data_IF_873706137825
#
_entry.id   IF_873706137825
#
_cell.length_a   1.000
_cell.length_b   1.000
_cell.length_c   1.000
_cell.angle_alpha   90.00
_cell.angle_beta   90.00
_cell.angle_gamma   90.00
#
_symmetry.space_group_name_H-M   'P 1'
#
loop_
_entity.id
_entity.type
_entity.pdbx_description
1 polymer ?
#
# COMPACT_ATOMS: atom_id res chain seq x y z
N UNK A 1 22.16 -42.19 -44.94
CA UNK A 1 21.29 -40.51 -44.88
C UNK A 1 19.87 -40.55 -44.51
N UNK A 2 20.21 -40.34 -43.37
CA UNK A 2 18.57 -39.52 -42.69
C UNK A 2 18.47 -38.32 -42.76
N UNK A 3 16.77 -38.52 -43.05
CA UNK A 3 15.61 -37.72 -43.71
C UNK A 3 15.87 -36.39 -42.34
N UNK A 4 16.14 -34.87 -42.78
CA UNK A 4 15.49 -33.95 -41.81
C UNK A 4 14.29 -33.73 -41.99
N UNK A 5 13.69 -33.79 -40.33
CA UNK A 5 12.48 -33.44 -40.05
C UNK A 5 12.68 -31.99 -40.18
N UNK A 6 11.39 -31.27 -40.84
CA UNK A 6 11.09 -29.91 -40.66
C UNK A 6 10.42 -29.62 -39.38
N UNK A 7 10.97 -28.85 -38.76
CA UNK A 7 9.97 -28.47 -37.85
C UNK A 7 9.01 -27.13 -38.24
N UNK A 8 7.45 -27.77 -37.78
CA UNK A 8 6.53 -27.16 -37.86
C UNK A 8 6.52 -25.86 -37.25
N UNK A 9 6.73 -24.06 -37.52
CA UNK A 9 6.46 -23.37 -36.82
C UNK A 9 4.89 -22.74 -36.74
N UNK A 10 4.67 -23.29 -35.35
CA UNK A 10 3.22 -22.94 -35.30
C UNK A 10 3.08 -21.15 -35.33
N UNK A 11 2.51 -20.98 -36.62
CA UNK A 11 1.87 -19.30 -37.06
C UNK A 11 0.88 -19.08 -35.84
N UNK A 12 1.16 -18.45 -34.51
CA UNK A 12 0.31 -17.60 -34.04
C UNK A 12 -0.38 -16.84 -34.77
N UNK A 13 -1.74 -16.67 -34.58
CA UNK A 13 -2.41 -15.76 -35.54
C UNK A 13 -2.48 -14.73 -34.83
N UNK A 14 -3.03 -13.54 -35.52
CA UNK A 14 -2.88 -12.51 -35.02
C UNK A 14 -3.99 -11.99 -34.46
N UNK A 15 -3.10 -11.35 -33.06
CA UNK A 15 -4.50 -10.94 -32.19
C UNK A 15 -5.63 -9.86 -33.21
N UNK A 16 -6.78 -10.55 -32.79
CA UNK A 16 -7.86 -8.91 -33.47
C UNK A 16 -7.36 -7.86 -32.81
N UNK A 17 -6.90 -6.99 -33.79
CA UNK A 17 -6.60 -5.72 -33.60
C UNK A 17 -7.98 -5.18 -32.53
N UNK A 18 -7.81 -4.57 -31.58
CA UNK A 18 -9.14 -3.73 -30.37
C UNK A 18 -9.61 -2.53 -30.99
N UNK A 19 -10.64 -2.54 -31.38
CA UNK A 19 -11.50 -1.58 -31.90
C UNK A 19 -11.90 -0.07 -31.08
N UNK A 20 -10.84 0.46 -30.37
CA UNK A 20 -11.06 1.56 -29.84
C UNK A 20 -11.82 2.02 -29.43
N UNK A 21 -12.29 2.90 -30.81
CA UNK A 21 -13.93 4.01 -31.07
C UNK A 21 -15.00 2.87 -30.76
N UNK A 22 -15.63 1.30 -30.97
CA UNK A 22 -16.44 1.07 -30.63
C UNK A 22 -16.67 0.70 -28.81
N UNK A 23 -15.50 0.82 -28.12
CA UNK A 23 -15.04 1.05 -26.53
C UNK A 23 -15.34 2.24 -26.14
N UNK A 24 -15.63 3.32 -26.83
CA UNK A 24 -16.05 4.58 -26.29
C UNK A 24 -17.03 4.41 -25.39
N UNK A 25 -17.15 5.03 -23.88
CA UNK A 25 -18.08 4.61 -23.25
C UNK A 25 -18.86 5.90 -22.15
N UNK A 26 -19.35 6.14 -22.21
CA UNK A 26 -19.85 7.59 -21.22
C UNK A 26 -20.09 7.17 -19.96
N UNK A 27 -20.20 5.79 -19.76
CA UNK A 27 -20.89 5.26 -18.39
C UNK A 27 -19.82 5.08 -17.53
N UNK A 28 -19.68 6.06 -15.97
CA UNK A 28 -18.94 6.26 -14.98
C UNK A 28 -18.57 4.94 -14.27
N UNK A 29 -17.81 3.69 -14.49
CA UNK A 29 -17.72 2.81 -13.64
C UNK A 29 -17.14 3.58 -12.63
N UNK A 30 -17.95 2.99 -11.45
CA UNK A 30 -17.58 3.42 -9.81
C UNK A 30 -16.62 2.10 -9.84
N UNK A 31 -15.40 2.74 -9.23
CA UNK A 31 -14.65 1.78 -8.63
C UNK A 31 -14.60 2.11 -6.86
N UNK A 32 -14.39 1.23 -5.81
CA UNK A 32 -14.01 1.77 -4.50
C UNK A 32 -12.98 2.32 -4.43
N UNK A 33 -13.11 3.50 -3.73
CA UNK A 33 -12.03 4.56 -3.53
C UNK A 33 -10.54 4.25 -2.38
N UNK A 34 -9.46 4.80 -2.95
CA UNK A 34 -8.30 3.89 -1.76
C UNK A 34 -7.51 5.44 -1.90
N UNK A 35 -7.61 5.58 -0.48
CA UNK A 35 -6.71 6.53 0.07
C UNK A 35 -5.50 6.41 1.22
N UNK A 36 -5.03 7.64 1.62
CA UNK A 36 -4.16 7.52 2.89
C UNK A 36 -4.67 8.60 3.51
N UNK A 37 -4.56 8.26 4.78
CA UNK A 37 -4.59 8.61 5.74
C UNK A 37 -3.82 8.90 7.17
N UNK A 38 -2.65 9.92 6.71
CA UNK A 38 -1.90 10.83 7.78
C UNK A 38 -1.89 11.75 8.85
N UNK A 39 -0.97 11.45 9.71
CA UNK A 39 -0.75 12.25 10.80
C UNK A 39 -0.22 11.80 11.55
N UNK A 40 0.20 13.04 12.96
CA UNK A 40 1.11 12.67 13.89
C UNK A 40 0.64 11.60 15.06
N UNK A 41 1.27 11.07 15.95
CA UNK A 41 1.41 9.74 16.73
C UNK A 41 0.01 10.14 17.70
N UNK A 42 -0.78 9.59 17.82
CA UNK A 42 -2.26 9.73 18.62
C UNK A 42 -3.46 10.78 18.52
N UNK A 43 -3.11 11.46 17.03
CA UNK A 43 -4.21 12.01 16.26
C UNK A 43 -5.44 11.22 16.47
N UNK A 44 -5.73 9.93 16.38
CA UNK A 44 -6.68 9.28 16.11
C UNK A 44 -7.09 8.50 15.33
N UNK A 45 -5.77 8.39 14.14
CA UNK A 45 -5.97 7.55 12.87
C UNK A 45 -6.67 6.22 12.57
N UNK A 46 -6.05 5.53 13.97
CA UNK A 46 -6.81 3.78 13.75
C UNK A 46 -8.06 3.75 14.58
N UNK A 47 -8.13 4.92 15.26
CA UNK A 47 -9.61 5.08 15.83
C UNK A 47 -10.90 5.30 14.82
N UNK A 48 -10.38 6.21 13.77
CA UNK A 48 -10.99 7.03 12.75
C UNK A 48 -11.28 5.69 11.73
N UNK A 49 -10.20 5.17 11.58
CA UNK A 49 -10.28 4.15 10.41
C UNK A 49 -10.98 2.96 10.83
N UNK A 50 -11.28 2.23 12.08
CA UNK A 50 -12.07 1.48 12.92
C UNK A 50 -13.22 1.85 12.49
N UNK A 51 -14.17 2.84 12.30
CA UNK A 51 -15.50 3.34 11.86
C UNK A 51 -15.81 3.42 10.27
N UNK A 52 -14.92 3.14 9.72
CA UNK A 52 -14.94 2.70 7.92
C UNK A 52 -16.16 1.28 7.95
N UNK A 53 -16.57 1.33 6.72
CA UNK A 53 -17.50 -0.12 6.46
C UNK A 53 -17.10 -0.72 6.21
N UNK A 54 -17.54 -1.48 7.31
CA UNK A 54 -17.38 -3.04 7.48
C UNK A 54 -15.52 -3.84 7.28
N UNK A 55 -14.95 -3.06 8.20
CA UNK A 55 -13.55 -2.99 7.90
C UNK A 55 -12.87 -3.97 8.62
N UNK A 56 -12.11 -4.64 7.78
CA UNK A 56 -10.87 -5.63 8.19
C UNK A 56 -9.16 -5.14 8.51
N UNK A 57 -8.73 -5.14 9.48
CA UNK A 57 -7.33 -4.23 9.67
C UNK A 57 -6.18 -5.39 9.45
N UNK A 58 -5.28 -4.53 8.76
CA UNK A 58 -3.92 -5.24 8.96
C UNK A 58 -3.19 -4.87 9.82
N UNK A 59 -2.91 -5.51 10.73
CA UNK A 59 -1.80 -4.79 11.80
C UNK A 59 -0.47 -5.31 11.22
N UNK A 60 0.66 -4.76 12.50
CA UNK A 60 2.13 -5.30 12.05
C UNK A 60 2.26 -5.81 13.25
N UNK A 61 3.94 -6.24 13.66
CA UNK A 61 4.21 -6.85 14.86
C UNK A 61 4.65 -6.05 15.75
N UNK A 62 5.33 -5.17 15.06
CA UNK A 62 6.07 -3.77 15.85
C UNK A 62 5.19 -2.72 15.75
N UNK A 63 3.67 -2.44 15.62
CA UNK A 63 2.81 -1.78 15.92
C UNK A 63 1.35 -2.26 15.92
N UNK A 64 1.32 -2.68 16.90
CA UNK A 64 -0.14 -3.33 17.59
C UNK A 64 -1.17 -2.50 18.69
N UNK A 65 -1.38 -1.62 18.30
CA UNK A 65 -2.32 -1.19 19.81
C UNK A 65 -3.66 -1.65 19.29
N UNK A 66 -4.08 -2.32 18.40
CA UNK A 66 -5.48 -2.39 18.04
C UNK A 66 -6.13 -3.54 19.58
N UNK A 67 -5.40 -4.05 20.21
CA UNK A 67 -6.07 -4.68 21.32
C UNK A 67 -6.46 -3.84 22.74
N UNK A 68 -5.06 -2.90 22.54
CA UNK A 68 -5.64 -1.66 23.74
C UNK A 68 -6.97 -0.93 23.37
N UNK A 69 -6.81 -0.38 22.33
CA UNK A 69 -8.16 0.50 21.43
C UNK A 69 -9.68 -0.16 21.89
N UNK A 70 -9.36 -1.65 21.46
CA UNK A 70 -10.75 -2.52 22.15
C UNK A 70 -10.92 -2.55 23.37
N UNK A 71 -10.23 -2.45 24.16
CA UNK A 71 -9.98 -2.34 25.55
C UNK A 71 -10.28 -1.39 26.09
N UNK A 72 -10.06 -0.36 25.88
CA UNK A 72 -10.62 1.00 25.76
C UNK A 72 -11.65 1.33 25.86
N UNK A 73 -12.25 0.52 24.87
CA UNK A 73 -13.76 0.84 24.47
C UNK A 73 -13.62 2.22 23.12
N UNK A 74 -12.26 2.22 22.59
CA UNK A 74 -12.34 3.79 21.94
C UNK A 74 -12.83 2.93 20.07
N UNK A 75 -12.93 1.35 20.05
CA UNK A 75 -13.54 0.88 18.63
C UNK A 75 -14.25 0.14 19.10
N UNK A 76 -15.02 -0.18 17.64
CA UNK A 76 -16.06 -1.47 18.21
C UNK A 76 -15.37 -2.90 18.78
N UNK A 77 -15.64 -3.71 19.43
CA UNK A 77 -14.99 -4.73 20.07
C UNK A 77 -15.33 -6.32 18.71
N UNK A 78 -16.14 -5.40 18.21
CA UNK A 78 -16.48 -6.93 16.99
C UNK A 78 -15.45 -6.64 15.55
N UNK A 79 -14.75 -5.39 15.39
CA UNK A 79 -14.02 -5.47 14.75
C UNK A 79 -13.04 -6.69 14.28
N UNK A 80 -13.31 -6.59 12.88
CA UNK A 80 -11.91 -7.14 12.25
C UNK A 80 -10.84 -7.21 12.51
N UNK A 81 -9.94 -7.52 12.93
CA UNK A 81 -8.58 -7.62 12.63
C UNK A 81 -7.24 -8.79 11.96
N UNK A 82 -6.68 -8.80 11.30
CA UNK A 82 -6.23 -9.79 10.72
C UNK A 82 -5.07 -10.06 11.81
N UNK A 83 -4.20 -11.75 11.54
CA UNK A 83 -2.72 -11.82 12.51
C UNK A 83 -1.76 -10.75 11.65
N UNK A 84 -0.90 -10.45 12.98
CA UNK A 84 -0.32 -9.23 12.79
C UNK A 84 0.67 -9.76 11.42
N UNK A 85 1.20 -9.30 10.57
CA UNK A 85 2.32 -9.28 9.42
C UNK A 85 3.58 -8.91 10.26
N UNK A 86 4.70 -10.13 10.29
CA UNK A 86 6.03 -10.07 10.60
C UNK A 86 6.86 -10.57 9.30
N UNK A 87 6.61 -10.15 7.83
CA UNK A 87 7.15 -10.56 7.33
C UNK A 87 6.33 -9.58 6.07
N UNK A 88 7.26 -9.50 4.94
CA UNK A 88 6.29 -8.81 3.68
C UNK A 88 5.78 -10.06 2.87
N UNK A 89 5.96 -11.77 3.23
CA UNK A 89 5.05 -12.43 2.81
C UNK A 89 4.26 -12.58 3.42
N UNK A 90 3.89 -12.38 4.49
CA UNK A 90 2.66 -12.42 5.47
C UNK A 90 2.06 -11.22 5.04
N UNK A 91 2.24 -10.57 4.73
CA UNK A 91 1.24 -9.17 4.17
C UNK A 91 0.60 -9.54 2.66
N UNK A 92 1.37 -9.98 1.80
CA UNK A 92 1.17 -10.54 0.31
C UNK A 92 0.20 -11.59 0.22
N UNK A 93 0.65 -12.11 1.71
CA UNK A 93 -0.56 -13.82 1.80
C UNK A 93 -1.37 -13.39 2.44
N UNK A 94 -1.83 -12.30 3.32
CA UNK A 94 -3.01 -11.58 3.64
C UNK A 94 -4.15 -11.41 2.79
N UNK A 95 -3.22 -10.60 1.87
CA UNK A 95 -4.08 -9.75 0.87
C UNK A 95 -4.73 -11.00 -0.51
N UNK A 96 -3.56 -11.88 -0.53
CA UNK A 96 -3.60 -12.70 -1.83
C UNK A 96 -5.23 -13.57 -0.88
N UNK A 97 -5.39 -14.39 0.32
CA UNK A 97 -6.34 -14.39 0.68
C UNK A 97 -7.92 -13.86 0.72
N UNK A 98 -7.30 -12.86 1.24
CA UNK A 98 -8.46 -11.46 1.06
C UNK A 98 -9.24 -11.87 -0.54
N UNK A 99 -8.41 -11.59 -1.56
CA UNK A 99 -8.83 -12.04 -3.10
C UNK A 99 -9.20 -12.86 -3.34
N UNK A 100 -8.59 -14.45 -2.43
CA UNK A 100 -9.66 -15.19 -3.10
C UNK A 100 -10.51 -16.13 -2.40
N UNK A 101 -10.79 -15.53 -0.93
CA UNK A 101 -11.52 -16.05 0.35
C UNK A 101 -12.71 -15.66 -0.05
N UNK A 102 -13.99 -16.22 0.58
CA UNK A 102 -15.38 -15.59 0.72
C UNK A 102 -15.49 -14.87 2.09
N UNK A 103 -15.83 -13.60 1.81
CA UNK A 103 -16.00 -12.65 2.92
C UNK A 103 -16.96 -11.54 2.87
N UNK A 104 -17.51 -10.77 4.04
CA UNK A 104 -18.40 -9.55 3.85
C UNK A 104 -17.61 -8.26 4.14
N UNK A 105 -16.48 -8.11 4.40
CA UNK A 105 -15.58 -7.11 4.55
C UNK A 105 -15.76 -5.76 3.16
N UNK A 106 -15.50 -4.91 3.64
CA UNK A 106 -15.65 -3.36 2.59
C UNK A 106 -14.72 -2.38 2.35
N UNK A 107 -14.06 -2.30 3.94
CA UNK A 107 -12.84 -1.77 3.38
C UNK A 107 -11.48 -2.79 4.30
N UNK A 108 -10.67 -2.58 3.57
CA UNK A 108 -9.05 -3.05 3.76
C UNK A 108 -8.35 -1.51 4.54
N UNK A 109 -7.77 -1.88 5.85
CA UNK A 109 -7.45 -0.96 6.46
C UNK A 109 -5.49 -1.52 6.80
N UNK A 110 -4.29 -0.81 6.17
CA UNK A 110 -3.18 -1.27 6.46
C UNK A 110 -2.75 -0.16 7.23
N UNK A 111 -2.47 -0.32 8.40
CA UNK A 111 -1.47 0.40 9.42
C UNK A 111 -0.66 -0.04 10.18
N UNK A 112 0.61 0.45 9.90
CA UNK A 112 0.70 1.17 9.09
C UNK A 112 1.51 0.99 8.00
N UNK A 113 2.04 2.20 7.13
CA UNK A 113 2.44 2.83 5.65
C UNK A 113 4.14 2.44 6.15
N UNK A 114 4.62 2.82 7.22
CA UNK A 114 5.96 2.86 7.65
C UNK A 114 6.37 1.10 7.94
N UNK A 115 5.45 0.63 8.79
CA UNK A 115 5.62 -0.99 8.86
C UNK A 115 6.04 -1.82 7.75
N UNK A 116 4.80 -1.29 6.60
CA UNK A 116 5.03 -1.88 5.11
C UNK A 116 6.43 -1.97 4.72
N UNK A 117 6.22 -0.47 4.45
CA UNK A 117 7.96 -0.12 3.79
C UNK A 117 9.10 -0.49 4.23
N UNK A 118 9.35 -0.59 5.92
CA UNK A 118 9.99 -1.61 6.60
C UNK A 118 10.16 -3.08 6.52
N UNK A 119 9.29 -4.01 6.41
CA UNK A 119 8.64 -4.80 5.96
C UNK A 119 9.60 -5.37 4.18
N UNK A 120 9.04 -4.32 2.99
CA UNK A 120 9.33 -4.66 2.19
C UNK A 120 10.46 -4.52 1.93
N UNK A 121 11.45 -3.51 2.30
CA UNK A 121 13.12 -2.89 2.44
C UNK A 121 13.87 -4.19 2.87
N UNK A 122 13.32 -4.91 4.47
CA UNK A 122 13.87 -6.31 4.71
C UNK A 122 13.88 -6.97 3.96
N UNK A 123 12.37 -7.48 3.44
CA UNK A 123 12.47 -8.31 2.15
C UNK A 123 14.04 -8.49 1.02
N UNK A 124 13.97 -7.20 0.19
CA UNK A 124 14.74 -6.97 -0.03
C UNK A 124 15.76 -6.74 0.07
N UNK A 125 16.58 -6.55 0.92
CA UNK A 125 17.57 -6.78 1.09
C UNK A 125 18.18 -8.22 2.16
N UNK A 126 17.34 -9.08 2.19
CA UNK A 126 17.47 -10.17 2.59
C UNK A 126 18.07 -10.76 1.32
N UNK A 127 16.74 -11.17 0.26
CA UNK A 127 16.84 -11.53 -0.75
C UNK A 127 18.36 -11.12 -2.04
N UNK A 128 18.27 -9.44 -1.69
CA UNK A 128 19.27 -9.64 -3.07
C UNK A 128 20.58 -9.28 -2.29
N UNK A 129 20.73 -8.69 -0.79
CA UNK A 129 21.84 -8.16 -0.39
C UNK A 129 22.25 -9.32 0.82
N UNK A 130 21.79 -10.38 1.13
CA UNK A 130 22.35 -11.43 2.21
C UNK A 130 21.91 -10.52 3.15
N UNK A 131 21.11 -9.49 3.53
CA UNK A 131 21.11 -9.17 4.71
C UNK A 131 22.39 -7.80 5.32
N UNK A 132 22.69 -7.45 4.12
CA UNK A 132 23.52 -6.47 4.27
C UNK A 132 23.20 -4.88 4.12
N UNK A 133 22.39 -4.34 5.11
CA UNK A 133 22.37 -3.04 5.46
C UNK A 133 23.15 -1.75 4.89
N UNK A 134 25.20 -2.31 4.82
CA UNK A 134 26.19 -1.72 4.90
C UNK A 134 25.96 -0.65 3.59
N UNK A 135 26.82 0.62 3.55
CA UNK A 135 27.15 0.66 1.81
C UNK A 135 27.42 0.31 0.82
N UNK A 136 28.09 -1.02 1.33
CA UNK A 136 28.06 -1.79 0.25
C UNK A 136 26.84 -2.78 -0.50
N UNK A 137 26.34 -2.97 1.28
CA UNK A 137 25.03 -3.82 0.82
C UNK A 137 23.49 -2.83 0.11
N UNK A 138 22.41 -2.81 1.14
CA UNK A 138 21.52 -2.26 0.77
C UNK A 138 21.31 -0.57 0.59
N UNK A 139 22.17 -0.28 1.41
CA UNK A 139 22.10 1.57 1.60
C UNK A 139 22.92 2.50 0.59
N UNK A 140 23.79 0.81 0.16
CA UNK A 140 24.83 1.62 -1.36
C UNK A 140 24.50 2.42 -2.74
N UNK A 141 24.45 3.64 -2.43
CA UNK A 141 24.08 4.31 -3.50
C UNK A 141 22.63 4.26 -3.81
N UNK A 142 21.72 3.95 -2.72
CA UNK A 142 20.43 3.84 -2.35
C UNK A 142 20.26 2.70 -3.48
N UNK A 143 20.51 1.86 -3.93
CA UNK A 143 20.26 1.06 -5.04
C UNK A 143 19.24 -0.04 -4.39
N UNK A 144 19.74 -0.68 -2.43
CA UNK A 144 18.30 -1.44 -2.49
C UNK A 144 16.80 -0.58 -2.21
N UNK A 145 16.71 0.68 -1.86
CA UNK A 145 15.19 1.47 -2.01
C UNK A 145 15.06 1.98 -3.37
N UNK A 146 15.72 1.56 -4.54
CA UNK A 146 15.15 1.60 -6.07
C UNK A 146 14.89 0.31 -5.90
N UNK A 147 15.42 -1.01 -5.68
CA UNK A 147 15.01 -2.28 -6.18
C UNK A 147 13.78 -2.86 -5.39
N UNK A 148 13.69 -1.93 -4.17
CA UNK A 148 12.21 -2.03 -3.52
C UNK A 148 10.86 -1.42 -4.00
N UNK A 149 11.33 -0.77 -5.08
CA UNK A 149 10.14 -0.41 -5.78
C UNK A 149 9.21 -1.00 -6.77
N UNK A 150 10.16 -2.07 -7.14
CA UNK A 150 9.36 -3.54 -7.82
C UNK A 150 8.29 -4.38 -6.92
N UNK A 151 8.74 -4.66 -5.70
CA UNK A 151 8.11 -5.10 -4.65
C UNK A 151 6.59 -4.30 -3.87
N UNK A 152 7.42 -2.85 -3.75
CA UNK A 152 6.17 -1.69 -3.37
C UNK A 152 4.92 -2.03 -4.37
N UNK A 153 5.44 -2.17 -6.22
CA UNK A 153 4.05 -1.91 -6.71
C UNK A 153 3.46 -3.42 -6.81
N UNK A 154 4.33 -4.60 -6.17
CA UNK A 154 3.25 -5.72 -5.79
C UNK A 154 2.09 -5.82 -4.76
N UNK A 155 2.46 -4.78 -3.62
CA UNK A 155 1.51 -4.22 -2.70
C UNK A 155 0.89 -3.82 -3.78
N UNK A 156 1.14 -2.60 -4.45
CA UNK A 156 -0.22 -1.89 -4.96
C UNK A 156 -1.28 -2.72 -5.83
N UNK A 157 -0.58 -3.58 -6.41
CA UNK A 157 -1.44 -4.24 -7.24
C UNK A 157 -2.39 -5.81 -6.75
N UNK A 158 -1.70 -5.93 -5.69
CA UNK A 158 -2.27 -6.36 -4.87
C UNK A 158 -3.77 -5.79 -4.21
N UNK A 159 -3.32 -4.71 -3.92
CA UNK A 159 -4.52 -3.62 -3.56
C UNK A 159 -5.66 -3.18 -4.33
N UNK A 160 -4.78 -3.38 -6.05
CA UNK A 160 -5.76 -2.70 -6.79
C UNK A 160 -6.76 -4.22 -7.27
N UNK A 161 -6.63 -5.36 -7.36
CA UNK A 161 -6.84 -6.50 -7.43
C UNK A 161 -8.35 -6.45 -6.24
N UNK A 162 -7.90 -6.33 -5.04
CA UNK A 162 -8.87 -6.36 -4.44
C UNK A 162 -9.63 -5.35 -4.26
N UNK A 163 -9.66 -4.34 -4.59
CA UNK A 163 -10.78 -3.40 -4.81
C UNK A 163 -11.62 -3.90 -6.23
N UNK A 164 -10.64 -4.60 -7.42
CA UNK A 164 -11.43 -4.79 -8.80
C UNK A 164 -12.22 -6.34 -8.02
N UNK A 165 -11.74 -7.14 -7.66
CA UNK A 165 -12.10 -8.60 -7.65
C UNK A 165 -13.57 -8.67 -6.35
N UNK A 166 -13.21 -7.95 -5.07
CA UNK A 166 -14.13 -7.72 -3.99
C UNK A 166 -14.75 -6.58 -3.67
N UNK A 167 -14.49 -5.78 -4.46
CA UNK A 167 -15.44 -4.15 -4.46
C UNK A 167 -14.96 -3.33 -3.18
N UNK A 168 -14.02 -3.56 -2.82
CA UNK A 168 -13.56 -3.19 -1.20
C UNK A 168 -12.81 -1.51 -1.16
N UNK A 169 -12.76 -0.71 -0.56
CA UNK A 169 -11.96 0.47 -0.23
C UNK A 169 -11.04 0.01 0.60
N UNK A 170 -10.30 0.79 0.31
CA UNK A 170 -8.96 0.85 0.72
C UNK A 170 -8.72 2.29 1.41
N UNK A 171 -7.85 2.07 2.87
CA UNK A 171 -7.61 2.97 4.19
C UNK A 171 -6.30 2.74 4.40
N UNK A 172 -4.66 3.42 3.77
CA UNK A 172 -3.78 3.33 4.37
C UNK A 172 -3.27 4.23 5.28
N UNK A 173 -2.49 3.98 6.92
CA UNK A 173 -2.27 4.50 7.62
C UNK A 173 -1.02 5.01 7.84
N UNK A 174 -0.35 6.62 8.05
CA UNK A 174 0.39 6.48 8.00
C UNK A 174 0.89 7.73 8.99
N UNK A 175 1.91 7.66 9.38
CA UNK A 175 2.73 9.11 10.30
C UNK A 175 3.02 10.06 9.78
N UNK A 176 2.95 11.13 10.60
CA UNK A 176 3.67 12.25 9.87
C UNK A 176 4.56 12.33 10.53
N UNK A 177 5.87 13.28 9.13
CA UNK A 177 7.25 13.75 9.71
C UNK A 177 7.10 14.79 9.15
N UNK A 178 7.83 16.38 9.15
CA UNK A 178 8.04 17.18 8.93
C UNK A 178 9.23 17.44 7.67
N UNK A 179 8.88 18.12 6.54
CA UNK A 179 10.06 18.01 5.99
C UNK A 179 10.37 19.36 5.39
N UNK A 180 11.37 20.07 5.64
CA UNK A 180 12.10 21.56 4.80
C UNK A 180 11.62 21.71 3.29
N UNK A 181 10.81 22.30 2.54
CA UNK A 181 10.30 22.43 1.12
C UNK A 181 11.10 23.70 0.91
N UNK A 182 11.87 23.48 -0.75
CA UNK A 182 12.03 24.62 -1.15
C UNK A 182 10.69 25.12 -2.63
N UNK A 183 10.49 25.95 -2.87
CA UNK A 183 9.73 26.74 -3.52
C UNK A 183 10.55 27.54 -4.40
N UNK A 184 10.65 27.78 -5.40
CA UNK A 184 11.39 28.84 -6.17
C UNK A 184 10.60 30.27 -6.01
N UNK A 185 9.52 30.18 -5.91
CA UNK A 185 8.87 31.45 -5.30
C UNK A 185 8.65 31.94 -4.17
N UNK A 186 8.90 30.77 -3.09
CA UNK A 186 8.85 31.56 -1.87
C UNK A 186 9.93 30.77 -1.40
N UNK A 187 9.95 31.98 0.30
CA UNK A 187 10.89 31.41 1.16
C UNK A 187 11.20 30.16 1.46
N UNK A 188 11.72 29.15 2.13
CA UNK A 188 12.07 27.67 2.62
C UNK A 188 11.03 27.43 4.05
N UNK A 189 9.84 26.17 3.60
CA UNK A 189 9.12 26.45 4.84
C UNK A 189 8.99 25.05 5.17
N UNK A 190 8.69 25.00 6.24
CA UNK A 190 8.79 23.41 6.97
C UNK A 190 7.04 22.91 6.66
N UNK A 191 7.04 21.51 6.40
CA UNK A 191 5.50 21.16 5.38
C UNK A 191 5.27 19.63 6.49
N UNK A 192 4.13 19.79 6.53
CA UNK A 192 3.95 17.97 7.50
C UNK A 192 3.98 17.28 5.70
N UNK A 193 4.54 15.92 5.70
CA UNK A 193 4.62 14.53 4.75
C UNK A 193 4.34 13.70 5.61
N UNK A 194 3.51 12.25 4.61
CA UNK A 194 3.89 11.18 5.45
C UNK A 194 5.26 10.24 5.29
N UNK A 195 5.70 9.85 6.42
CA UNK A 195 6.66 9.29 6.88
C UNK A 195 7.07 8.05 6.16
N UNK A 196 7.71 7.85 4.73
CA UNK A 196 8.02 6.86 3.86
C UNK A 196 9.15 7.67 3.08
N UNK A 197 10.00 6.44 2.78
CA UNK A 197 10.89 7.04 1.48
C UNK A 197 9.92 7.67 0.36
N UNK A 198 10.71 9.03 -0.13
CA UNK A 198 10.33 9.77 -1.32
C UNK A 198 10.03 9.30 -2.53
N UNK A 199 10.15 8.31 -2.77
CA UNK A 199 10.26 7.52 -4.06
C UNK A 199 8.77 6.85 -3.72
N UNK A 200 8.94 5.36 -2.86
CA UNK A 200 8.10 4.98 -2.41
C UNK A 200 6.51 6.04 -1.96
N UNK A 201 6.65 7.05 -1.09
CA UNK A 201 5.42 7.91 -1.39
C UNK A 201 5.25 8.73 -2.69
N UNK A 202 5.72 8.75 -3.52
CA UNK A 202 5.88 9.39 -4.85
C UNK A 202 4.78 7.92 -5.51
N UNK A 203 5.32 6.79 -5.35
CA UNK A 203 4.38 5.99 -6.38
C UNK A 203 2.69 5.57 -5.40
N UNK A 204 3.01 5.94 -3.87
CA UNK A 204 1.54 6.01 -2.91
C UNK A 204 0.75 7.19 -3.15
N UNK A 205 1.24 7.85 -3.24
CA UNK A 205 0.53 9.40 -3.44
C UNK A 205 -0.40 9.27 -5.02
N UNK A 206 0.62 8.75 -5.87
CA UNK A 206 -0.10 9.09 -7.47
C UNK A 206 -1.26 8.16 -7.52
N UNK A 207 -1.49 6.94 -7.07
CA UNK A 207 -2.40 5.57 -6.63
C UNK A 207 -3.35 5.58 -5.74
N UNK A 208 -3.45 6.50 -4.82
CA UNK A 208 -4.79 6.93 -4.46
C UNK A 208 -5.38 8.31 -5.03
N UNK A 209 -6.91 7.92 -4.37
CA UNK A 209 -7.63 9.03 -4.89
C UNK A 209 -7.59 10.06 -3.88
N UNK A 210 -7.28 9.53 -2.68
CA UNK A 210 -7.47 11.15 -1.88
C UNK A 210 -6.19 10.87 -0.70
N UNK A 211 -6.07 12.06 -0.31
CA UNK A 211 -4.98 12.11 1.02
C UNK A 211 -5.23 13.19 1.95
N UNK A 212 -5.49 12.49 3.44
CA UNK A 212 -5.98 13.32 4.08
C UNK A 212 -5.36 13.79 4.92
N UNK A 213 -4.92 14.36 6.05
CA UNK A 213 -3.93 15.28 7.07
C UNK A 213 -4.96 14.68 8.56
N UNK A 214 -4.72 14.25 9.38
CA UNK A 214 -5.92 13.72 10.69
C UNK A 214 -4.66 14.58 11.50
N UNK A 215 -4.94 15.66 12.34
CA UNK A 215 -4.45 16.43 13.37
C UNK A 215 -4.84 17.08 14.65
N UNK A 216 -4.39 17.28 14.91
CA UNK A 216 -5.30 18.04 16.34
C UNK A 216 -5.15 19.34 16.34
N UNK A 217 -6.83 19.53 16.97
CA UNK A 217 -7.60 20.68 16.85
C UNK A 217 -6.61 21.48 17.91
N UNK A 218 -6.28 22.90 17.80
CA UNK A 218 -5.50 23.63 18.88
C UNK A 218 -6.59 24.90 19.27
N UNK A 219 -6.86 24.72 20.22
CA UNK A 219 -8.03 26.11 20.66
C UNK A 219 -6.97 27.18 21.21
N UNK A 220 -6.54 28.52 20.46
CA UNK A 220 -5.80 29.69 20.79
C UNK A 220 -6.72 30.57 21.60
N UNK A 221 -7.31 30.38 22.75
CA UNK A 221 -7.67 31.68 23.30
C UNK A 221 -6.92 32.12 24.05
#
# INVERSE_FOLDING_TARGET
MPSAEKGQRSSRSPAQARDFLKEISTAITSRPSAGVIYGPAGAGKSSTTAHALSPVVQPFAAENTWGLLKQSGAIPKDLAVLPPADTWDDLLGALDQLIEGKHEYKTYVLDTLACAERLCHEHVCNRDYAGDWSDRGFMGFHRGFDGALGDWRTLIERLDALRDARGMGIILVGHATVKSMRDPRLAPFDRWTVDLHPKTWAITSRWCDYVFFETFLFDTT
#
